data_IF_709678434725
#
_entry.id   IF_709678434725
#
_cell.length_a   1.000
_cell.length_b   1.000
_cell.length_c   1.000
_cell.angle_alpha   90.00
_cell.angle_beta   90.00
_cell.angle_gamma   90.00
#
_symmetry.space_group_name_H-M   'P 1'
#
loop_
_entity.id
_entity.type
_entity.pdbx_description
1 polymer ?
#
# COMPACT_ATOMS: atom_id res chain seq x y z
N UNK A 1 -48.89 8.83 64.78
CA UNK A 1 -49.06 8.42 65.97
C UNK A 1 -47.35 8.41 66.13
N UNK A 2 -46.99 9.03 67.48
CA UNK A 2 -46.08 8.93 67.94
C UNK A 2 -44.37 8.93 67.71
N UNK A 3 -44.08 9.97 67.86
CA UNK A 3 -42.40 10.04 68.31
C UNK A 3 -41.34 9.30 68.71
N UNK A 4 -40.27 9.36 68.50
CA UNK A 4 -38.95 9.36 69.68
C UNK A 4 -38.00 8.33 69.02
N UNK A 5 -36.79 9.17 68.91
CA UNK A 5 -35.62 9.74 69.59
C UNK A 5 -34.59 9.04 70.49
N UNK A 6 -33.59 8.82 70.47
CA UNK A 6 -32.49 9.03 71.38
C UNK A 6 -32.02 7.71 71.44
N UNK A 7 -30.78 6.83 72.38
CA UNK A 7 -29.34 7.46 72.06
C UNK A 7 -28.52 6.50 72.44
N UNK A 8 -27.09 6.80 72.16
CA UNK A 8 -25.57 6.31 72.97
C UNK A 8 -25.44 5.32 73.25
N UNK A 9 -24.36 4.88 72.60
CA UNK A 9 -22.87 4.57 73.77
C UNK A 9 -21.56 5.05 73.40
N UNK A 10 -20.73 5.80 73.57
CA UNK A 10 -19.18 6.38 73.68
C UNK A 10 -18.88 5.54 74.75
N UNK A 11 -17.78 5.14 74.41
CA UNK A 11 -16.21 4.86 75.57
C UNK A 11 -15.32 4.05 74.53
N UNK A 12 -13.80 4.56 74.56
CA UNK A 12 -13.06 5.75 75.44
C UNK A 12 -11.64 4.93 75.01
N UNK A 13 -10.69 5.97 74.62
CA UNK A 13 -9.50 6.33 74.90
C UNK A 13 -8.06 4.93 74.47
N UNK A 14 -7.37 5.39 73.99
CA UNK A 14 -5.87 5.46 74.27
C UNK A 14 -4.61 4.48 73.29
N UNK A 15 -3.66 5.76 72.99
CA UNK A 15 -2.69 4.95 72.25
C UNK A 15 -2.50 5.47 71.01
N UNK A 16 -1.49 7.19 71.21
CA UNK A 16 -0.30 7.36 70.20
C UNK A 16 0.50 6.63 69.95
N UNK A 17 0.91 6.41 68.93
CA UNK A 17 2.42 6.32 68.39
C UNK A 17 2.65 6.41 66.73
N UNK A 18 3.69 7.15 66.09
CA UNK A 18 4.07 7.00 65.14
C UNK A 18 3.22 7.41 63.98
N UNK A 19 3.38 8.47 63.26
CA UNK A 19 3.47 9.56 61.92
C UNK A 19 4.83 8.87 61.25
N UNK A 20 4.42 7.95 60.28
CA UNK A 20 5.40 7.37 59.44
C UNK A 20 4.86 8.32 58.56
N UNK A 21 5.88 9.78 58.14
CA UNK A 21 5.39 10.34 56.89
C UNK A 21 6.28 9.29 55.51
N UNK A 22 5.36 8.52 55.51
CA UNK A 22 5.75 8.18 54.10
C UNK A 22 5.25 8.57 52.70
N UNK A 23 6.38 9.61 52.20
CA UNK A 23 6.30 10.60 51.54
C UNK A 23 5.66 9.67 50.07
N UNK A 24 4.60 9.78 49.67
CA UNK A 24 4.05 9.18 48.48
C UNK A 24 5.03 9.41 47.25
N UNK A 25 5.53 8.19 46.62
CA UNK A 25 5.84 7.87 45.26
C UNK A 25 4.31 7.57 44.88
N UNK A 26 3.52 8.42 44.56
CA UNK A 26 2.42 8.12 43.50
C UNK A 26 3.41 7.55 42.40
N UNK A 27 3.52 6.64 41.94
CA UNK A 27 3.59 6.18 40.16
C UNK A 27 3.30 7.69 39.66
N UNK A 28 3.76 8.44 39.07
CA UNK A 28 3.39 9.26 37.71
C UNK A 28 2.59 8.46 36.76
N UNK A 29 1.55 8.26 36.59
CA UNK A 29 0.83 7.68 35.45
C UNK A 29 1.12 8.83 34.59
N UNK A 30 2.30 8.80 33.64
CA UNK A 30 2.45 9.47 32.68
C UNK A 30 0.44 9.84 32.20
N UNK A 31 0.08 11.10 32.10
CA UNK A 31 -0.88 11.53 31.47
C UNK A 31 -0.59 11.79 30.11
N UNK A 32 -0.78 10.18 29.20
CA UNK A 32 -0.76 10.22 27.73
C UNK A 32 -1.30 12.14 27.35
N UNK A 33 -0.29 12.85 26.81
CA UNK A 33 -0.43 14.32 26.84
C UNK A 33 -1.43 14.08 25.52
N UNK A 34 -2.69 14.61 24.93
CA UNK A 34 -3.52 14.10 24.17
C UNK A 34 -2.89 14.94 22.97
N UNK A 35 -2.05 14.11 22.08
CA UNK A 35 -1.67 14.03 20.75
C UNK A 35 -1.43 15.32 20.06
N UNK A 36 -0.66 16.02 19.74
CA UNK A 36 -0.53 17.31 19.37
C UNK A 36 -0.98 17.28 17.75
N UNK A 37 -1.06 16.21 16.76
CA UNK A 37 -1.65 16.17 15.92
C UNK A 37 -1.93 14.91 15.55
N UNK A 38 -3.37 14.71 15.18
CA UNK A 38 -4.28 13.70 15.23
C UNK A 38 -4.42 13.52 13.23
N UNK A 39 -3.68 12.50 12.91
CA UNK A 39 -2.96 12.05 11.62
C UNK A 39 -4.01 11.11 11.30
N UNK A 40 -4.72 11.30 10.05
CA UNK A 40 -5.41 10.12 9.26
C UNK A 40 -4.56 9.59 7.95
N UNK A 41 -4.18 8.20 8.25
CA UNK A 41 -3.56 7.77 7.16
C UNK A 41 -4.50 6.56 6.41
N UNK A 42 -4.36 6.98 5.51
CA UNK A 42 -5.61 5.89 4.69
C UNK A 42 -4.54 4.73 3.28
N UNK A 43 -4.88 4.00 3.48
CA UNK A 43 -4.63 2.64 2.29
C UNK A 43 -5.10 1.76 1.86
N UNK A 44 -4.92 1.18 0.75
CA UNK A 44 -6.04 0.14 0.03
C UNK A 44 -6.31 -1.38 0.32
N UNK A 45 -5.30 -1.80 1.32
CA UNK A 45 -5.55 -3.32 2.08
C UNK A 45 -6.30 -3.26 3.09
N UNK A 46 -7.05 -4.86 3.65
CA UNK A 46 -7.90 -4.77 4.44
C UNK A 46 -7.14 -5.74 5.60
N UNK A 47 -7.85 -4.91 7.13
CA UNK A 47 -7.00 -5.35 8.20
C UNK A 47 -7.14 -7.02 8.08
N UNK A 48 -5.73 -7.29 8.86
CA UNK A 48 -5.29 -8.38 8.82
C UNK A 48 -4.91 -9.28 7.59
N UNK A 49 -4.38 -8.55 6.88
CA UNK A 49 -3.53 -8.81 5.34
C UNK A 49 -2.00 -8.35 5.44
N UNK A 50 -0.93 -8.67 4.86
CA UNK A 50 -0.15 -8.97 5.15
C UNK A 50 0.62 -7.24 5.38
N UNK A 51 0.17 -6.67 4.22
CA UNK A 51 0.31 -5.34 3.81
C UNK A 51 -0.33 -4.11 4.47
N UNK A 52 -1.51 -4.88 4.81
CA UNK A 52 -2.31 -3.83 5.90
C UNK A 52 -1.62 -3.99 7.44
N UNK A 53 -0.59 -4.88 7.55
CA UNK A 53 -0.04 -5.12 8.96
C UNK A 53 0.96 -4.13 8.95
N UNK A 54 1.65 -4.02 7.60
CA UNK A 54 2.85 -3.24 7.53
C UNK A 54 2.42 -1.86 7.82
N UNK A 55 1.73 -1.40 7.29
CA UNK A 55 0.98 -0.14 7.35
C UNK A 55 0.28 0.84 9.09
N UNK A 56 0.02 -0.32 9.87
CA UNK A 56 -0.14 -0.56 11.05
C UNK A 56 1.30 -0.24 11.82
N UNK A 57 2.42 -1.15 11.14
CA UNK A 57 3.30 -0.77 11.94
C UNK A 57 4.55 0.79 11.50
N UNK A 58 3.87 1.06 10.25
CA UNK A 58 4.07 2.18 9.72
C UNK A 58 3.47 3.54 10.72
N UNK A 59 2.25 3.71 11.13
CA UNK A 59 1.57 4.32 11.93
C UNK A 59 2.22 4.15 13.50
N UNK A 60 2.46 2.88 14.19
CA UNK A 60 2.87 3.01 15.54
C UNK A 60 5.07 3.45 15.34
N UNK A 61 5.36 3.63 13.99
CA UNK A 61 6.68 3.74 13.99
C UNK A 61 6.49 5.45 14.40
N UNK A 62 5.66 5.63 13.60
CA UNK A 62 5.44 7.32 13.60
C UNK A 62 4.88 7.87 15.01
N UNK A 63 4.19 7.03 15.77
CA UNK A 63 4.05 7.49 16.65
C UNK A 63 5.04 7.47 18.07
N UNK A 64 5.70 6.05 17.70
CA UNK A 64 6.71 6.25 18.56
C UNK A 64 7.94 6.90 18.24
N UNK A 65 8.46 7.08 17.58
CA UNK A 65 9.26 8.30 16.94
C UNK A 65 9.24 9.59 17.74
N UNK A 66 7.88 9.89 17.63
CA UNK A 66 7.79 11.23 17.39
C UNK A 66 7.14 11.53 19.46
N UNK A 67 7.85 10.49 19.78
CA UNK A 67 6.96 10.36 21.67
C UNK A 67 5.71 10.83 21.82
N UNK A 68 4.57 9.73 20.73
CA UNK A 68 3.24 10.11 20.59
C UNK A 68 2.75 11.70 20.05
N UNK A 69 3.45 12.62 20.22
CA UNK A 69 2.97 14.08 19.18
C UNK A 69 1.95 13.88 18.05
N UNK A 70 2.17 12.82 17.11
CA UNK A 70 1.64 12.62 16.22
C UNK A 70 0.91 10.92 16.32
N UNK A 71 -0.69 11.15 16.46
CA UNK A 71 -1.26 9.93 16.30
C UNK A 71 -1.75 9.80 15.40
N UNK A 72 -1.82 8.68 14.87
CA UNK A 72 -2.39 8.06 13.48
C UNK A 72 -2.96 6.77 13.33
N UNK A 73 -4.73 7.42 12.95
CA UNK A 73 -5.81 6.24 12.65
C UNK A 73 -5.44 5.97 11.28
N UNK A 74 -4.93 4.54 11.18
CA UNK A 74 -5.38 3.75 10.03
C UNK A 74 -6.47 3.55 9.68
N UNK A 75 -6.72 3.81 8.70
CA UNK A 75 -8.02 3.70 7.69
C UNK A 75 -8.09 2.36 6.86
N UNK A 76 -8.29 1.32 6.89
CA UNK A 76 -7.79 0.26 6.20
C UNK A 76 -9.21 0.14 4.57
N UNK A 77 -9.21 -0.53 3.87
CA UNK A 77 -10.03 -0.78 2.28
C UNK A 77 -11.38 -0.84 3.17
N UNK A 78 -12.24 -0.23 2.35
CA UNK A 78 -13.83 0.20 3.07
C UNK A 78 -14.16 1.20 3.86
N UNK A 79 -13.20 1.54 4.76
CA UNK A 79 -13.12 2.49 5.97
C UNK A 79 -12.86 4.01 5.15
N UNK A 80 -13.90 5.06 5.15
CA UNK A 80 -13.82 6.23 4.68
C UNK A 80 -13.71 6.42 3.18
N UNK A 81 -12.82 6.76 2.98
CA UNK A 81 -12.17 7.30 1.42
C UNK A 81 -11.79 6.26 0.32
N UNK A 82 -12.45 5.71 -0.78
CA UNK A 82 -12.70 4.87 -1.44
C UNK A 82 -11.30 4.95 -2.18
N UNK A 83 -10.66 3.63 -2.85
CA UNK A 83 -8.95 3.82 -3.17
C UNK A 83 -9.32 4.95 -4.54
N UNK A 84 -10.11 4.68 -5.50
CA UNK A 84 -10.20 6.11 -6.53
C UNK A 84 -10.55 7.37 -6.06
N UNK A 85 -10.88 8.30 -4.71
CA UNK A 85 -10.63 8.81 -4.32
C UNK A 85 -9.70 9.17 -3.28
N UNK A 86 -8.84 8.48 -2.85
CA UNK A 86 -7.77 8.76 -2.20
C UNK A 86 -6.65 9.73 -2.10
N UNK A 87 -6.38 9.73 -3.79
CA UNK A 87 -5.45 10.67 -3.81
C UNK A 87 -5.98 12.20 -3.74
N UNK A 88 -7.27 12.23 -4.04
CA UNK A 88 -7.90 13.77 -3.88
C UNK A 88 -8.13 14.06 -1.95
N UNK A 89 -8.50 12.94 -1.87
CA UNK A 89 -8.46 12.76 -0.14
C UNK A 89 -7.31 13.48 0.53
N UNK A 90 -5.95 13.52 0.51
CA UNK A 90 -4.63 13.12 0.75
C UNK A 90 -4.30 14.73 -0.03
N UNK A 91 -4.76 15.42 -1.22
CA UNK A 91 -4.71 16.58 -1.78
C UNK A 91 -5.38 17.69 -1.03
N UNK A 92 -6.58 17.00 -0.63
CA UNK A 92 -7.54 18.15 0.30
C UNK A 92 -7.36 18.41 1.86
N UNK A 93 -6.19 17.48 2.16
CA UNK A 93 -6.39 17.48 3.44
C UNK A 93 -7.89 16.58 4.59
N UNK A 94 -8.44 16.21 3.46
CA UNK A 94 -9.79 15.62 4.58
C UNK A 94 -8.64 14.23 5.02
N UNK A 95 -7.99 13.75 4.15
CA UNK A 95 -6.98 12.48 5.12
C UNK A 95 -5.54 13.22 4.94
N UNK A 96 -5.12 13.24 6.17
CA UNK A 96 -3.04 13.24 6.47
C UNK A 96 -2.39 12.74 5.44
N UNK A 97 -2.29 11.80 5.46
CA UNK A 97 -1.66 10.70 4.55
C UNK A 97 -1.89 9.65 4.49
N UNK A 98 -1.43 9.31 3.09
CA UNK A 98 -2.36 8.10 2.38
C UNK A 98 -0.86 7.45 1.32
N UNK A 99 -1.42 5.73 1.04
CA UNK A 99 -0.68 5.16 -0.11
C UNK A 99 -1.72 4.58 -0.88
N UNK A 100 -1.82 6.09 -1.88
CA UNK A 100 -2.87 5.81 -3.38
C UNK A 100 -2.25 4.76 -4.49
N UNK A 101 -2.91 4.25 -4.69
CA UNK A 101 -2.85 3.17 -6.05
C UNK A 101 -2.78 3.96 -7.14
N UNK A 102 -1.42 4.37 -7.97
CA UNK A 102 -1.30 5.57 -8.81
C UNK A 102 -2.49 5.32 -9.79
N UNK A 103 -2.05 3.99 -10.55
CA UNK A 103 -3.42 3.53 -11.81
C UNK A 103 -4.93 4.27 -11.78
N UNK A 104 -5.60 4.79 -10.66
CA UNK A 104 -7.00 4.91 -10.83
C UNK A 104 -6.77 6.43 -10.52
N UNK A 105 -5.66 7.29 -10.48
CA UNK A 105 -5.24 8.18 -10.71
C UNK A 105 -4.49 9.21 -11.94
N UNK A 106 -4.75 8.39 -12.68
CA UNK A 106 -3.90 8.35 -14.43
C UNK A 106 -3.97 9.78 -14.77
N UNK A 107 -5.26 10.26 -14.88
CA UNK A 107 -5.98 11.40 -15.70
C UNK A 107 -4.81 12.63 -14.14
N UNK A 108 -5.00 12.62 -13.44
CA UNK A 108 -4.52 13.77 -12.56
C UNK A 108 -2.88 13.93 -12.14
N UNK A 109 -2.53 12.80 -11.99
CA UNK A 109 -0.76 12.17 -12.02
C UNK A 109 -0.64 11.19 -13.03
N UNK A 110 0.00 11.63 -14.08
CA UNK A 110 0.25 10.70 -15.59
C UNK A 110 1.80 10.04 -14.90
N UNK A 111 2.88 10.60 -14.16
CA UNK A 111 4.01 10.23 -13.25
C UNK A 111 3.79 9.32 -12.69
N UNK A 112 2.62 8.98 -11.66
CA UNK A 112 2.54 8.24 -10.76
C UNK A 112 2.33 6.79 -11.50
N UNK A 113 1.94 6.90 -12.81
CA UNK A 113 1.71 5.29 -13.33
C UNK A 113 3.08 5.12 -14.30
N UNK A 114 3.92 6.11 -13.75
CA UNK A 114 5.46 5.62 -14.54
C UNK A 114 5.89 4.87 -13.01
N UNK A 115 5.97 5.55 -11.74
CA UNK A 115 6.31 5.18 -10.67
C UNK A 115 6.10 3.38 -10.67
N UNK A 116 4.31 3.90 -10.56
CA UNK A 116 3.90 2.36 -9.96
C UNK A 116 4.36 0.99 -10.79
N UNK A 117 5.00 1.50 -11.85
CA UNK A 117 5.54 0.37 -12.73
C UNK A 117 5.03 0.28 -13.84
N UNK A 118 5.83 0.13 -14.95
CA UNK A 118 5.28 -0.02 -16.55
C UNK A 118 5.37 -1.90 -16.76
N UNK A 119 4.28 -2.15 -17.67
CA UNK A 119 4.31 -3.58 -17.94
C UNK A 119 5.76 -3.46 -18.87
N UNK A 120 6.68 -4.79 -18.42
CA UNK A 120 8.67 -5.17 -19.32
C UNK A 120 8.67 -3.96 -17.76
N UNK A 121 8.65 -3.16 -17.08
CA UNK A 121 10.03 -2.67 -15.81
C UNK A 121 10.86 -3.98 -15.18
N UNK A 122 11.56 -3.50 -14.60
CA UNK A 122 12.35 -4.77 -13.80
C UNK A 122 11.43 -4.97 -12.59
N UNK A 123 12.26 -6.21 -12.31
CA UNK A 123 11.43 -6.81 -10.76
C UNK A 123 13.00 -6.86 -10.00
N UNK A 124 13.87 -5.91 -10.66
CA UNK A 124 14.88 -6.50 -9.64
C UNK A 124 15.06 -5.00 -8.63
N UNK A 125 14.88 -5.53 -7.35
CA UNK A 125 14.97 -4.51 -6.19
C UNK A 125 16.15 -3.47 -6.27
N UNK A 126 16.82 -3.96 -6.35
CA UNK A 126 18.51 -3.26 -6.27
C UNK A 126 18.18 -1.85 -6.94
N UNK A 127 18.30 -2.42 -8.24
CA UNK A 127 17.98 -1.40 -9.69
C UNK A 127 17.06 -0.49 -9.24
N UNK A 128 15.55 -0.71 -9.05
CA UNK A 128 14.92 0.15 -8.71
C UNK A 128 14.90 0.83 -7.64
N UNK A 129 15.78 0.42 -6.31
CA UNK A 129 16.50 1.44 -4.91
C UNK A 129 17.17 2.54 -5.62
N UNK A 130 18.03 2.12 -6.54
CA UNK A 130 19.27 2.67 -7.35
C UNK A 130 18.51 3.88 -7.72
N UNK A 131 17.19 3.72 -8.67
CA UNK A 131 16.25 4.37 -9.78
C UNK A 131 15.83 5.78 -8.89
N UNK A 132 15.28 5.17 -7.72
CA UNK A 132 14.72 6.10 -6.80
C UNK A 132 15.95 7.07 -5.99
N UNK A 133 16.82 6.38 -5.31
CA UNK A 133 17.22 7.45 -4.38
C UNK A 133 18.41 7.66 -4.89
N UNK A 134 19.30 7.20 -6.02
CA UNK A 134 20.78 7.63 -6.85
C UNK A 134 20.56 8.22 -8.01
N UNK A 135 19.69 7.76 -8.64
CA UNK A 135 19.31 8.61 -10.18
C UNK A 135 18.26 9.73 -10.14
N UNK A 136 17.15 10.27 -9.36
CA UNK A 136 16.85 11.12 -9.22
C UNK A 136 15.52 11.14 -9.52
N UNK A 137 15.11 10.03 -9.20
CA UNK A 137 13.61 9.75 -9.33
C UNK A 137 12.89 10.43 -8.22
N UNK A 138 13.11 10.40 -6.94
CA UNK A 138 12.40 10.66 -5.47
C UNK A 138 12.60 12.13 -6.27
N UNK A 139 13.75 13.24 -6.62
CA UNK A 139 13.42 14.20 -7.09
C UNK A 139 12.41 14.94 -7.79
N UNK A 140 12.14 14.04 -8.86
CA UNK A 140 11.10 14.14 -10.07
C UNK A 140 9.96 13.97 -9.42
N UNK A 141 9.60 12.63 -8.92
CA UNK A 141 8.44 12.46 -7.71
C UNK A 141 8.14 13.33 -6.57
N UNK A 142 8.95 14.30 -5.78
CA UNK A 142 9.06 14.78 -5.13
C UNK A 142 8.14 16.10 -6.06
N UNK A 143 8.38 16.42 -7.40
CA UNK A 143 8.07 17.88 -8.15
C UNK A 143 7.02 17.58 -8.23
N UNK A 144 6.13 15.87 -8.94
CA UNK A 144 5.45 15.57 -9.61
C UNK A 144 3.97 15.76 -8.64
N UNK A 145 4.27 15.09 -7.31
CA UNK A 145 3.66 15.21 -6.44
C UNK A 145 3.27 16.52 -5.80
N UNK A 146 4.33 17.68 -5.74
CA UNK A 146 4.42 18.82 -5.13
C UNK A 146 3.49 19.87 -6.02
N UNK A 147 3.58 19.57 -6.99
CA UNK A 147 2.63 20.11 -8.14
C UNK A 147 1.30 19.81 -7.69
N UNK A 148 0.97 18.39 -6.89
CA UNK A 148 -0.51 18.55 -6.39
C UNK A 148 -0.53 18.98 -5.05
N UNK A 149 0.07 19.94 -4.25
CA UNK A 149 0.07 19.85 -3.16
C UNK A 149 0.24 18.71 -1.91
N UNK A 150 0.76 17.80 -2.35
CA UNK A 150 1.51 16.90 -1.67
C UNK A 150 3.17 16.65 -1.35
N UNK A 151 3.63 16.05 -0.72
CA UNK A 151 4.56 15.61 -0.28
C UNK A 151 4.89 14.30 -0.58
N UNK A 152 5.84 13.64 -1.08
CA UNK A 152 5.89 12.15 -1.10
C UNK A 152 7.53 11.87 -0.41
N UNK A 153 7.27 10.86 0.46
CA UNK A 153 8.57 10.61 1.88
C UNK A 153 8.97 9.08 0.80
N UNK A 154 8.52 8.24 0.40
CA UNK A 154 9.45 6.79 0.29
C UNK A 154 8.48 5.94 -0.74
N UNK A 155 9.37 5.19 -1.66
CA UNK A 155 8.67 4.01 -2.46
C UNK A 155 8.50 2.85 -1.65
N UNK A 156 7.63 2.18 -2.23
CA UNK A 156 7.33 0.80 -1.90
C UNK A 156 7.05 0.17 -3.01
N UNK A 157 8.72 -1.14 -3.05
CA UNK A 157 8.54 -1.48 -4.20
C UNK A 157 7.99 -3.25 -3.71
N UNK A 158 6.86 -3.31 -4.35
CA UNK A 158 6.30 -4.63 -4.09
C UNK A 158 6.80 -5.60 -4.76
N UNK A 159 6.87 -7.07 -5.05
CA UNK A 159 7.19 -8.01 -5.82
C UNK A 159 6.37 -8.01 -7.05
N UNK A 160 6.60 -8.66 -8.12
CA UNK A 160 5.70 -9.14 -9.88
C UNK A 160 4.55 -9.03 -9.21
N UNK A 161 4.02 -8.69 -10.24
CA UNK A 161 2.58 -8.90 -10.79
C UNK A 161 1.86 -9.68 -11.64
N UNK A 162 1.56 -10.65 -11.19
CA UNK A 162 1.33 -12.15 -12.54
C UNK A 162 -0.52 -11.88 -12.38
N UNK A 163 -0.76 -13.10 -13.15
CA UNK A 163 -2.10 -12.86 -13.78
C UNK A 163 -2.76 -13.94 -13.54
N UNK A 164 -4.02 -14.16 -12.34
CA UNK A 164 -4.57 -15.23 -12.54
C UNK A 164 -5.74 -15.32 -13.02
N UNK A 165 -6.44 -16.72 -13.52
CA UNK A 165 -7.22 -16.75 -14.26
C UNK A 165 -7.97 -18.18 -14.34
N UNK A 166 -9.49 -18.05 -14.43
CA UNK A 166 -10.20 -19.22 -13.74
C UNK A 166 -9.99 -20.61 -14.54
N UNK A 167 -9.94 -20.23 -15.93
CA UNK A 167 -9.41 -21.24 -17.35
C UNK A 167 -8.10 -21.51 -17.32
N UNK A 168 -7.63 -22.66 -18.11
CA UNK A 168 -6.07 -22.63 -18.13
C UNK A 168 -5.66 -21.42 -19.29
N UNK A 169 -4.27 -21.32 -18.83
CA UNK A 169 -3.64 -20.35 -19.76
C UNK A 169 -2.61 -21.66 -20.41
N UNK A 170 -2.47 -21.31 -21.66
CA UNK A 170 -1.25 -22.24 -21.71
C UNK A 170 -0.44 -21.69 -22.55
N UNK A 171 -0.78 -20.27 -23.63
CA UNK A 171 -0.12 -19.60 -24.40
C UNK A 171 -0.97 -18.03 -24.24
N UNK A 172 -0.30 -17.30 -25.22
CA UNK A 172 -0.45 -16.08 -24.83
C UNK A 172 -2.20 -15.88 -25.71
N UNK A 173 -1.90 -16.81 -27.00
CA UNK A 173 -3.48 -16.91 -27.42
C UNK A 173 -4.60 -16.81 -26.63
N UNK A 174 -4.41 -17.66 -25.15
CA UNK A 174 -5.34 -18.05 -24.88
C UNK A 174 -5.93 -16.31 -24.09
N UNK A 175 -5.28 -15.55 -23.93
CA UNK A 175 -5.84 -14.20 -23.34
C UNK A 175 -6.54 -13.55 -23.90
N UNK A 176 -7.18 -14.16 -25.81
CA UNK A 176 -8.12 -12.98 -26.71
C UNK A 176 -9.34 -13.31 -25.94
N UNK A 177 -9.67 -11.99 -25.97
CA UNK A 177 -11.32 -12.48 -25.66
C UNK A 177 -12.02 -12.46 -23.87
N UNK A 178 -10.91 -12.75 -23.08
CA UNK A 178 -10.82 -12.99 -21.68
C UNK A 178 -10.94 -11.60 -21.05
N UNK A 179 -12.03 -11.63 -20.34
CA UNK A 179 -12.12 -10.71 -19.42
C UNK A 179 -11.29 -10.13 -18.18
N UNK A 180 -10.62 -9.32 -18.33
CA UNK A 180 -9.72 -9.59 -17.07
C UNK A 180 -9.43 -8.37 -16.46
N UNK A 181 -9.43 -8.52 -15.21
CA UNK A 181 -9.47 -7.17 -14.09
C UNK A 181 -7.81 -6.70 -14.25
N UNK A 182 -8.12 -5.14 -14.70
CA UNK A 182 -6.40 -4.81 -14.80
C UNK A 182 -6.98 -3.37 -15.04
N UNK A 183 -5.82 -2.71 -14.42
CA UNK A 183 -6.56 -1.21 -14.28
C UNK A 183 -5.26 -0.34 -14.89
N UNK A 184 -5.46 0.66 -15.58
CA UNK A 184 -4.16 1.69 -15.93
C UNK A 184 -3.34 0.94 -17.24
N UNK A 185 -2.04 1.37 -17.43
CA UNK A 185 -1.15 0.56 -18.01
C UNK A 185 -1.14 -0.92 -18.20
N UNK A 186 -1.70 -1.66 -17.08
CA UNK A 186 -1.51 -2.76 -17.12
C UNK A 186 -2.95 -3.27 -18.02
N UNK A 187 -4.26 -2.47 -18.04
CA UNK A 187 -5.03 -2.98 -18.80
C UNK A 187 -4.91 -2.91 -20.46
N UNK A 188 -3.59 -1.39 -20.54
CA UNK A 188 -3.74 -1.23 -22.07
C UNK A 188 -2.63 -2.61 -22.55
N UNK A 189 -1.88 -3.11 -21.75
CA UNK A 189 -1.21 -4.16 -22.33
C UNK A 189 -1.69 -5.63 -22.76
N UNK A 190 -2.51 -5.52 -21.50
CA UNK A 190 -3.84 -6.53 -21.98
C UNK A 190 -4.24 -6.94 -22.69
N UNK A 191 -5.07 -5.40 -23.42
CA UNK A 191 -5.92 -4.97 -24.64
C UNK A 191 -4.86 -5.41 -25.90
N UNK A 192 -3.43 -4.88 -26.11
CA UNK A 192 -2.63 -5.29 -26.83
C UNK A 192 -2.27 -6.69 -27.10
N UNK A 193 -2.41 -7.88 -26.13
CA UNK A 193 -2.67 -9.18 -26.31
C UNK A 193 -4.05 -9.80 -26.71
N UNK A 194 -4.96 -8.80 -26.71
CA UNK A 194 -6.14 -8.86 -27.51
C UNK A 194 -7.72 -9.48 -26.60
N UNK A 195 -6.92 -9.46 -25.38
CA UNK A 195 -8.01 -9.41 -24.10
C UNK A 195 -8.87 -8.08 -24.21
N UNK A 196 -10.04 -8.41 -22.68
CA UNK A 196 -10.96 -7.17 -22.88
C UNK A 196 -10.92 -6.98 -20.78
N UNK A 197 -9.85 -5.93 -20.81
CA UNK A 197 -9.35 -5.51 -19.35
C UNK A 197 -10.53 -4.58 -19.10
N UNK A 198 -10.88 -5.41 -17.56
CA UNK A 198 -12.06 -4.20 -16.65
C UNK A 198 -11.81 -3.70 -15.13
N UNK A 199 -12.23 -2.25 -15.58
CA UNK A 199 -11.74 -1.61 -13.94
C UNK A 199 -12.77 -1.85 -12.72
N UNK A 200 -12.03 -2.55 -11.69
CA UNK A 200 -12.80 -2.95 -10.42
C UNK A 200 -11.88 -2.51 -9.45
N UNK A 201 -12.52 -2.38 -8.05
CA UNK A 201 -11.89 -2.16 -6.92
C UNK A 201 -10.85 -3.47 -6.26
N UNK A 202 -10.00 -3.87 -5.50
CA UNK A 202 -9.84 -4.46 -5.02
C UNK A 202 -10.65 -5.71 -4.42
N UNK A 203 -11.52 -5.31 -3.84
CA UNK A 203 -12.75 -5.44 -3.02
C UNK A 203 -13.46 -6.60 -3.91
N UNK A 204 -13.84 -5.89 -4.71
CA UNK A 204 -14.59 -6.45 -6.08
C UNK A 204 -14.43 -8.02 -6.69
N UNK A 205 -12.95 -8.36 -6.50
CA UNK A 205 -12.36 -9.33 -7.77
C UNK A 205 -12.73 -10.60 -6.90
N UNK A 206 -12.56 -11.30 -5.76
CA UNK A 206 -13.10 -12.10 -5.78
C UNK A 206 -14.50 -12.56 -5.85
N UNK A 207 -15.57 -11.75 -5.68
CA UNK A 207 -16.86 -11.91 -6.19
C UNK A 207 -16.94 -11.88 -7.98
N UNK A 208 -15.98 -10.83 -7.98
CA UNK A 208 -16.34 -10.52 -9.60
C UNK A 208 -15.66 -12.29 -10.54
N UNK A 209 -14.15 -12.52 -10.00
CA UNK A 209 -13.97 -14.07 -10.55
C UNK A 209 -15.11 -15.27 -10.27
N UNK A 210 -15.74 -15.21 -8.87
CA UNK A 210 -16.86 -16.22 -8.48
C UNK A 210 -17.76 -16.19 -9.18
N UNK A 211 -18.53 -15.07 -9.89
CA UNK A 211 -19.45 -14.55 -10.55
C UNK A 211 -19.66 -14.95 -11.98
N UNK A 212 -18.51 -15.05 -12.70
CA UNK A 212 -18.04 -14.96 -14.00
C UNK A 212 -18.17 -13.50 -14.67
N UNK A 213 -18.23 -12.28 -14.06
CA UNK A 213 -18.40 -10.97 -14.51
C UNK A 213 -16.98 -11.03 -15.14
N UNK A 214 -15.63 -11.37 -14.65
CA UNK A 214 -14.37 -11.69 -15.07
C UNK A 214 -13.54 -12.90 -15.49
N UNK A 215 -13.18 -13.41 -16.41
CA UNK A 215 -11.86 -14.74 -16.17
C UNK A 215 -10.85 -14.62 -15.81
N UNK A 216 -10.56 -13.39 -15.63
CA UNK A 216 -8.79 -13.09 -14.75
C UNK A 216 -8.88 -11.94 -13.75
N UNK A 217 -7.68 -11.92 -13.49
CA UNK A 217 -7.48 -10.92 -12.61
C UNK A 217 -6.00 -10.48 -12.65
N UNK A 218 -5.32 -9.25 -12.49
CA UNK A 218 -4.19 -9.03 -12.07
C UNK A 218 -4.32 -8.72 -10.65
N UNK A 219 -3.00 -8.97 -9.53
CA UNK A 219 -3.46 -8.86 -8.52
C UNK A 219 -1.97 -7.85 -8.36
N UNK A 220 -1.71 -7.22 -7.20
CA UNK A 220 -0.04 -6.39 -7.25
C UNK A 220 0.88 -7.42 -6.64
N UNK A 221 0.93 -9.10 -6.66
CA UNK A 221 1.77 -9.80 -6.47
C UNK A 221 0.78 -11.17 -5.45
N UNK A 222 1.75 -12.02 -5.77
CA UNK A 222 1.46 -13.72 -4.93
C UNK A 222 0.95 -13.07 -3.67
N UNK A 223 1.42 -12.51 -2.62
CA UNK A 223 0.93 -11.97 -1.24
C UNK A 223 -0.64 -11.79 -1.42
N UNK A 224 -0.89 -10.62 -2.80
CA UNK A 224 -2.32 -10.26 -2.35
C UNK A 224 -3.48 -10.76 -2.89
N UNK A 225 -2.74 -12.42 -4.10
CA UNK A 225 -3.55 -13.23 -4.34
C UNK A 225 -4.01 -14.59 -2.79
N UNK A 226 -3.14 -14.73 -2.57
CA UNK A 226 -3.29 -15.15 -1.32
C UNK A 226 -4.43 -14.71 -0.12
N UNK A 227 -4.20 -13.06 0.37
CA UNK A 227 -4.60 -12.87 1.06
C UNK A 227 -6.60 -12.42 0.17
N UNK A 228 -6.35 -11.81 -0.86
CA UNK A 228 -8.01 -12.00 -1.66
C UNK A 228 -8.28 -13.29 -1.45
N UNK A 229 -7.57 -14.45 -1.30
CA UNK A 229 -8.63 -15.92 -1.67
C UNK A 229 -8.50 -16.12 -2.57
N UNK A 230 -8.05 -15.55 -3.68
CA UNK A 230 -8.38 -15.86 -4.94
C UNK A 230 -8.28 -17.05 -5.49
N UNK A 231 -6.99 -18.08 -4.98
CA UNK A 231 -7.32 -19.25 -5.60
C UNK A 231 -8.20 -20.48 -5.33
N UNK A 232 -9.69 -19.85 -4.32
CA UNK A 232 -10.75 -20.56 -4.18
C UNK A 232 -11.35 -20.51 -5.62
N UNK A 233 -11.27 -19.18 -6.61
CA UNK A 233 -12.09 -19.21 -7.36
C UNK A 233 -11.80 -18.71 -9.04
N UNK A 234 -10.15 -19.23 -8.93
CA UNK A 234 -9.15 -19.05 -10.24
C UNK A 234 -8.02 -19.19 -10.09
N UNK A 235 -7.67 -20.54 -10.63
CA UNK A 235 -6.57 -21.61 -9.94
C UNK A 235 -5.23 -21.52 -11.63
N UNK A 236 -5.30 -20.46 -12.30
CA UNK A 236 -4.25 -21.04 -13.10
C UNK A 236 -3.73 -19.54 -13.20
N UNK A 237 -2.33 -19.38 -13.11
CA UNK A 237 -1.52 -18.37 -13.26
C UNK A 237 -0.61 -18.48 -14.75
N UNK A 238 -0.15 -17.26 -15.07
CA UNK A 238 0.92 -17.26 -16.33
C UNK A 238 2.42 -17.42 -15.98
N UNK A 239 2.91 -17.80 -16.52
CA UNK A 239 4.88 -17.52 -15.59
C UNK A 239 5.59 -15.95 -16.15
N UNK A 240 4.66 -15.51 -16.88
CA UNK A 240 5.38 -13.91 -17.05
C UNK A 240 4.80 -13.27 -16.40
N UNK A 241 5.45 -12.48 -15.56
CA UNK A 241 5.43 -11.39 -14.71
C UNK A 241 4.73 -10.40 -15.92
N UNK A 242 3.58 -9.80 -15.74
CA UNK A 242 2.95 -8.88 -16.55
C UNK A 242 4.03 -7.11 -16.32
N UNK A 243 4.14 -7.19 -14.81
CA UNK A 243 5.19 -5.71 -14.48
C UNK A 243 6.26 -6.26 -13.59
N UNK A 244 7.35 -5.76 -13.83
CA UNK A 244 8.42 -6.50 -12.68
C UNK A 244 8.30 -6.25 -11.51
N UNK A 245 8.71 -5.20 -10.87
CA UNK A 245 7.83 -4.52 -9.73
C UNK A 245 6.63 -4.01 -9.60
N UNK A 246 6.03 -3.61 -8.71
CA UNK A 246 4.74 -2.08 -8.44
C UNK A 246 5.36 -1.70 -7.30
N UNK A 247 5.37 -0.37 -7.41
CA UNK A 247 5.54 0.47 -6.53
C UNK A 247 4.47 1.32 -6.20
N UNK A 248 4.07 1.60 -4.81
CA UNK A 248 3.14 2.64 -4.24
C UNK A 248 4.03 3.44 -3.74
N UNK A 249 3.66 4.92 -3.57
CA UNK A 249 3.66 6.22 -2.76
C UNK A 249 3.41 6.04 -1.16
N UNK A 250 4.15 6.90 -0.58
CA UNK A 250 3.67 7.41 1.03
C UNK A 250 3.61 8.87 0.51
N UNK A 251 2.70 9.66 0.40
CA UNK A 251 2.06 10.98 0.53
C UNK A 251 1.46 11.63 1.60
N UNK A 252 1.77 13.01 1.81
CA UNK A 252 1.06 13.05 2.84
C UNK A 252 0.29 14.70 2.23
N UNK A 253 -0.42 15.38 3.06
CA UNK A 253 -0.73 16.51 2.15
C UNK A 253 0.29 17.66 2.91
N UNK A 254 0.37 19.01 1.93
CA UNK A 254 1.62 19.52 2.13
C UNK A 254 1.03 20.96 3.28
N UNK A 255 0.24 21.03 3.78
CA UNK A 255 -0.44 21.75 4.81
C UNK A 255 -0.30 21.15 5.94
N UNK A 256 -0.68 20.05 5.79
CA UNK A 256 -0.41 19.02 7.14
C UNK A 256 0.90 18.84 7.57
N UNK A 257 1.91 18.88 6.55
CA UNK A 257 3.24 18.93 6.68
C UNK A 257 3.57 19.74 6.89
N UNK A 258 3.70 21.04 6.50
CA UNK A 258 4.10 22.39 6.92
C UNK A 258 3.83 22.81 8.23
N UNK A 259 2.92 21.91 9.32
CA UNK A 259 2.46 22.16 10.03
C UNK A 259 3.60 21.45 11.51
N UNK A 260 4.44 20.56 10.87
CA UNK A 260 4.93 19.68 11.99
C UNK A 260 6.25 20.45 11.86
N UNK A 261 6.91 20.92 12.76
CA UNK A 261 8.64 21.24 13.54
C UNK A 261 9.50 20.39 12.49
N UNK A 262 10.66 20.94 12.64
CA UNK A 262 11.48 19.79 11.31
C UNK A 262 11.89 19.10 12.03
N UNK A 263 12.31 18.76 13.28
CA UNK A 263 12.58 17.09 14.05
C UNK A 263 10.98 16.40 14.06
N UNK A 264 9.88 16.72 14.08
CA UNK A 264 8.59 15.99 13.66
C UNK A 264 8.67 15.44 12.53
N UNK A 265 8.39 16.28 11.33
CA UNK A 265 9.08 16.10 9.81
C UNK A 265 10.22 15.15 9.33
N UNK A 266 11.51 14.63 10.28
CA UNK A 266 12.61 14.33 10.12
C UNK A 266 12.17 12.48 10.61
N UNK A 267 11.35 12.52 11.97
CA UNK A 267 10.89 11.53 12.40
C UNK A 267 9.72 10.49 11.42
N UNK A 268 9.08 11.42 10.87
CA UNK A 268 8.07 10.99 9.76
C UNK A 268 8.68 10.11 8.69
N UNK A 269 9.43 11.07 8.18
CA UNK A 269 10.15 10.39 7.24
C UNK A 269 11.28 9.25 7.41
N UNK A 270 11.39 9.11 8.84
CA UNK A 270 12.40 7.80 8.81
C UNK A 270 11.41 6.54 9.28
N UNK A 271 10.31 7.29 9.84
CA UNK A 271 9.28 5.90 10.05
C UNK A 271 8.98 5.37 8.54
N UNK A 272 8.48 6.37 7.73
CA UNK A 272 8.70 6.02 6.29
C UNK A 272 9.74 4.93 5.41
N UNK A 273 11.28 5.20 5.87
CA UNK A 273 12.30 4.78 5.15
C UNK A 273 12.00 3.17 6.20
N UNK A 274 11.74 2.89 7.57
CA UNK A 274 11.73 1.86 8.20
C UNK A 274 10.74 0.89 7.78
N UNK A 275 9.78 1.16 7.32
CA UNK A 275 8.32 0.90 6.68
C UNK A 275 8.99 0.18 5.18
N UNK A 276 9.50 0.51 4.22
CA UNK A 276 9.93 0.20 3.01
C UNK A 276 10.88 -0.34 3.44
N UNK A 277 11.96 -0.71 3.99
CA UNK A 277 12.61 -1.59 4.47
C UNK A 277 12.02 -3.20 5.13
N UNK A 278 11.55 -2.67 6.09
CA UNK A 278 10.85 -3.98 6.67
C UNK A 278 9.87 -4.64 5.50
N UNK A 279 9.68 -3.81 4.50
CA UNK A 279 8.52 -4.47 3.76
C UNK A 279 9.78 -5.11 2.63
N UNK A 280 10.92 -5.10 1.97
CA UNK A 280 11.05 -5.25 0.91
C UNK A 280 11.84 -6.67 1.97
N UNK A 281 12.58 -7.03 3.17
CA UNK A 281 12.95 -7.90 3.84
C UNK A 281 11.77 -8.67 3.71
N UNK A 282 10.18 -8.29 4.00
CA UNK A 282 9.31 -9.68 4.44
C UNK A 282 9.00 -10.11 3.48
N UNK A 283 8.50 -8.90 2.23
CA UNK A 283 8.26 -9.75 0.73
C UNK A 283 8.54 -11.03 0.56
N UNK A 284 9.99 -11.29 0.25
CA UNK A 284 10.52 -12.44 -0.26
C UNK A 284 10.11 -13.43 0.83
N UNK A 285 10.27 -13.89 1.96
CA UNK A 285 9.55 -14.56 2.68
C UNK A 285 8.18 -14.76 2.37
N UNK A 286 7.13 -13.85 2.28
CA UNK A 286 5.79 -14.08 2.26
C UNK A 286 5.43 -14.12 1.21
N UNK A 287 5.72 -13.70 -0.29
CA UNK A 287 5.42 -14.56 -1.18
C UNK A 287 5.75 -15.86 -1.70
N UNK A 288 6.86 -16.53 -1.00
CA UNK A 288 7.06 -17.80 -0.93
C UNK A 288 6.25 -18.74 -0.01
N UNK A 289 6.06 -18.17 1.04
CA UNK A 289 4.59 -18.75 1.69
C UNK A 289 3.36 -18.44 0.85
N UNK A 290 2.95 -17.47 0.31
CA UNK A 290 1.86 -17.47 -0.24
C UNK A 290 1.91 -17.79 -1.58
N UNK A 291 2.85 -18.36 -2.40
CA UNK A 291 2.89 -19.47 -3.40
C UNK A 291 2.79 -20.63 -3.11
N UNK A 292 3.36 -21.52 -1.52
CA UNK A 292 3.12 -22.64 -1.51
C UNK A 292 1.83 -22.84 -0.80
N UNK A 293 1.32 -22.01 -0.31
CA UNK A 293 -0.19 -22.09 -0.06
C UNK A 293 -1.15 -22.16 -1.30
N UNK A 294 -0.51 -21.12 -2.21
CA UNK A 294 -1.70 -21.20 -3.25
C UNK A 294 -1.78 -22.38 -3.98
N UNK A 295 -0.63 -23.29 -4.10
CA UNK A 295 0.00 -24.57 -4.81
C UNK A 295 -0.98 -25.57 -3.88
N UNK A 296 -1.07 -25.47 -2.96
CA UNK A 296 -1.67 -26.32 -1.71
C UNK A 296 -3.09 -26.33 -2.04
N UNK A 297 -3.63 -25.49 -2.58
CA UNK A 297 -5.13 -24.86 -3.25
C UNK A 297 -5.38 -24.81 -3.90
N UNK A 298 -4.19 -25.69 -4.93
CA UNK A 298 -4.51 -26.25 -6.23
C UNK A 298 -3.84 -25.27 -7.29
N UNK A 299 -3.31 -23.67 -7.08
CA UNK A 299 -2.63 -23.43 -8.20
C UNK A 299 -1.71 -23.82 -9.01
N UNK A 300 -2.38 -23.77 -10.27
CA UNK A 300 -1.46 -24.26 -11.36
C UNK A 300 -0.65 -23.49 -12.28
N UNK A 301 0.54 -23.45 -12.67
CA UNK A 301 1.46 -22.30 -13.66
C UNK A 301 1.31 -23.03 -15.11
N UNK A 302 1.09 -22.00 -15.99
CA UNK A 302 1.13 -22.76 -17.14
C UNK A 302 2.52 -23.40 -17.51
N UNK A 303 1.97 -23.88 -18.44
CA UNK A 303 3.52 -24.17 -19.59
C UNK A 303 4.52 -23.08 -19.15
N UNK A 304 6.09 -23.68 -19.78
CA UNK A 304 7.13 -22.47 -19.91
C UNK A 304 6.48 -21.91 -21.26
N UNK A 305 6.53 -20.72 -21.33
CA UNK A 305 6.22 -19.75 -22.27
C UNK A 305 7.04 -20.16 -23.36
N UNK A 306 6.80 -20.04 -24.84
CA UNK A 306 7.57 -20.62 -25.95
C UNK A 306 8.31 -19.23 -26.24
N UNK A 307 9.18 -19.09 -26.96
CA UNK A 307 9.79 -17.75 -27.50
C UNK A 307 9.26 -17.24 -28.36
N UNK A 308 8.46 -17.56 -28.81
CA UNK A 308 6.88 -16.64 -29.67
C UNK A 308 5.94 -15.93 -28.44
N UNK A 309 5.48 -16.75 -27.58
CA UNK A 309 4.85 -16.14 -26.12
C UNK A 309 5.60 -14.86 -25.48
N UNK A 310 6.88 -15.37 -25.14
CA UNK A 310 7.81 -13.96 -25.46
C UNK A 310 7.82 -13.29 -26.07
N UNK A 311 8.33 -13.11 -26.66
CA UNK A 311 7.99 -12.44 -28.02
C UNK A 311 6.49 -11.23 -27.90
N UNK A 312 5.53 -11.73 -28.10
CA UNK A 312 4.77 -11.36 -28.18
C UNK A 312 4.10 -10.40 -27.12
N UNK A 313 4.33 -10.71 -25.72
CA UNK A 313 4.72 -10.57 -24.30
C UNK A 313 5.40 -9.37 -24.64
N UNK A 314 6.39 -9.31 -24.90
CA UNK A 314 7.37 -7.89 -24.73
C UNK A 314 6.74 -7.25 -25.99
N UNK A 315 6.58 -7.50 -27.32
CA UNK A 315 5.87 -6.53 -28.16
C UNK A 315 4.53 -6.15 -27.74
N UNK A 316 3.35 -6.54 -26.83
CA UNK A 316 2.69 -5.84 -26.15
C UNK A 316 2.94 -5.35 -25.38
N UNK A 317 4.26 -4.92 -24.65
CA UNK A 317 4.89 -3.38 -23.70
C UNK A 317 5.51 -2.96 -24.73
N UNK A 318 5.33 -2.53 -26.19
CA UNK A 318 6.41 -1.50 -26.79
C UNK A 318 5.38 -0.64 -27.26
N UNK A 319 5.69 0.46 -27.05
CA UNK A 319 5.41 1.70 -27.26
C UNK A 319 4.45 2.35 -26.11
N UNK A 320 4.36 1.64 -25.02
CA UNK A 320 3.91 1.88 -23.39
C UNK A 320 4.96 3.05 -23.23
N UNK A 321 5.78 2.72 -23.27
CA UNK A 321 7.26 3.87 -22.32
C UNK A 321 7.27 5.07 -22.93
N UNK A 322 7.00 4.92 -24.09
CA UNK A 322 7.14 5.71 -25.34
C UNK A 322 5.92 7.28 -24.93
N UNK A 323 4.63 6.43 -25.06
CA UNK A 323 3.32 6.80 -24.95
C UNK A 323 3.26 7.75 -23.48
N UNK A 324 3.79 6.96 -22.47
CA UNK A 324 3.69 7.68 -21.30
C UNK A 324 4.50 8.62 -20.95
N UNK A 325 5.85 8.81 -21.41
CA UNK A 325 6.52 9.85 -21.69
C UNK A 325 6.12 10.58 -22.36
N UNK A 326 4.78 10.87 -23.27
CA UNK A 326 4.38 12.12 -24.13
C UNK A 326 3.10 12.58 -22.99
N UNK A 327 2.49 11.68 -21.96
CA UNK A 327 1.69 12.16 -21.26
C UNK A 327 1.86 13.84 -20.41
N UNK A 328 3.37 13.95 -19.72
CA UNK A 328 3.73 15.10 -18.95
C UNK A 328 5.12 14.97 -18.91
N UNK A 329 5.71 16.08 -18.46
CA UNK A 329 6.69 16.27 -18.18
C UNK A 329 7.85 15.30 -17.49
N UNK A 330 7.05 15.06 -16.55
CA UNK A 330 7.85 14.15 -14.87
C UNK A 330 7.73 12.82 -15.64
N UNK A 331 7.08 11.60 -15.99
CA UNK A 331 6.73 10.90 -17.03
C UNK A 331 7.71 10.59 -17.88
N UNK A 332 8.47 11.89 -18.80
CA UNK A 332 9.16 11.91 -19.37
C UNK A 332 10.68 11.80 -18.79
N UNK A 333 11.21 12.71 -18.00
CA UNK A 333 11.87 12.40 -17.20
C UNK A 333 12.67 11.07 -16.37
N UNK A 334 11.31 10.28 -16.13
CA UNK A 334 11.50 9.16 -15.68
C UNK A 334 12.00 8.00 -16.23
N UNK A 335 11.61 8.26 -17.60
CA UNK A 335 11.36 6.71 -18.67
C UNK A 335 12.78 7.18 -19.55
N UNK A 336 13.33 8.58 -19.25
CA UNK A 336 14.47 8.69 -20.22
C UNK A 336 15.45 8.42 -18.97
N UNK A 337 15.86 8.55 -17.87
CA UNK A 337 16.27 7.97 -16.50
C UNK A 337 15.98 6.99 -16.44
N UNK A 338 15.09 5.64 -16.44
CA UNK A 338 14.86 4.16 -17.14
C UNK A 338 15.70 3.54 -17.90
N UNK A 339 15.53 4.01 -19.24
CA UNK A 339 16.02 3.36 -20.31
C UNK A 339 17.53 3.91 -20.52
N UNK A 340 18.03 4.76 -19.35
CA UNK A 340 19.33 5.15 -19.43
C UNK A 340 20.54 4.08 -18.44
N UNK A 341 19.42 3.56 -17.78
CA UNK A 341 19.82 2.57 -16.43
C UNK A 341 19.38 0.98 -16.75
N UNK A 342 18.63 0.61 -17.71
CA UNK A 342 17.86 -0.50 -18.07
C UNK A 342 19.02 -1.40 -18.74
#
# INVERSE_FOLDING_TARGET
MMKFVKRARALVAGGAMALSVAAGMLPSMAQAADAEYNWRFSNLYGRGTAFGELYENLAKNIEQLTDGKIKVQVLYSGEGVGTEGLLGAVKSGLITMGAPFQSMHAGELPAGIVEIGLPGGTADTDKLYDLFHNKGWDKILTQAYGSQGMVWLEPYIQPPVYIITKKPINSIEDFKGMKIRAPGAYGKFLRNLGASPVSLAWSEIYTSLATGVIDGSIGSNMIDHRDGNHVEVAKYMYRLPLAGAQVLPIVVNRNAWKKLPEDLQADVRKATEIHAKEQLENSKKWEAEALAEMQAKGLQWSPEPSEADKAAWKKAGEGLFDEYAAQDKYSKQLIEILKKNS
#
